data_IF_861330170608
#
_entry.id   IF_861330170608
#
_cell.length_a   1.000
_cell.length_b   1.000
_cell.length_c   1.000
_cell.angle_alpha   90.00
_cell.angle_beta   90.00
_cell.angle_gamma   90.00
#
_symmetry.space_group_name_H-M   'P 1'
#
loop_
_entity.id
_entity.type
_entity.pdbx_description
1 polymer ?
#
# COMPACT_ATOMS: atom_id res chain seq x y z
N UNK A 1 -29.95 6.28 -3.07
CA UNK A 1 -28.90 5.95 -2.36
C UNK A 1 -27.78 5.42 -3.36
N UNK A 2 -26.30 6.09 -3.31
CA UNK A 2 -25.63 5.72 -4.48
C UNK A 2 -24.68 4.89 -3.47
N UNK A 3 -24.25 4.02 -4.36
CA UNK A 3 -23.68 2.34 -3.61
C UNK A 3 -22.38 3.32 -3.38
N UNK A 4 -21.52 2.34 -2.33
CA UNK A 4 -20.45 3.00 -1.91
C UNK A 4 -19.22 2.20 -3.26
N UNK A 5 -18.34 3.23 -3.38
CA UNK A 5 -17.82 2.35 -4.27
C UNK A 5 -16.07 2.31 -3.61
N UNK A 6 -15.57 1.32 -4.21
CA UNK A 6 -14.35 0.75 -3.34
C UNK A 6 -13.07 0.31 -4.43
N UNK A 7 -11.81 1.26 -4.28
CA UNK A 7 -11.03 0.76 -4.77
C UNK A 7 -10.17 -0.64 -3.82
N UNK A 8 -8.93 -0.90 -4.92
CA UNK A 8 -8.12 -1.45 -4.30
C UNK A 8 -6.92 -1.78 -4.89
N UNK A 9 -5.80 -1.39 -3.88
CA UNK A 9 -4.38 -1.01 -4.28
C UNK A 9 -3.70 -2.06 -4.06
N UNK A 10 -3.58 -2.75 -4.71
CA UNK A 10 -2.05 -4.23 -4.69
C UNK A 10 -0.89 -3.89 -4.78
N UNK A 11 -0.15 -3.19 -3.90
CA UNK A 11 1.49 -2.20 -3.58
C UNK A 11 2.64 -3.68 -3.21
N UNK A 12 3.50 -3.25 -4.11
CA UNK A 12 4.80 -3.38 -3.64
C UNK A 12 6.15 -2.56 -3.99
N UNK A 13 6.94 -2.46 -3.45
CA UNK A 13 7.96 -1.91 -3.11
C UNK A 13 8.93 -1.48 -4.31
N UNK A 14 9.16 -2.81 -5.19
CA UNK A 14 10.21 -2.62 -6.69
C UNK A 14 9.46 -1.55 -7.03
N UNK A 15 10.18 -0.67 -8.34
CA UNK A 15 8.93 0.06 -9.24
C UNK A 15 8.60 1.53 -8.44
N UNK A 16 8.68 1.61 -7.24
CA UNK A 16 8.16 2.77 -6.46
C UNK A 16 9.05 4.16 -6.56
N UNK A 17 8.88 5.34 -6.88
CA UNK A 17 9.33 6.40 -7.07
C UNK A 17 10.39 6.62 -5.62
N UNK A 18 11.54 6.66 -5.76
CA UNK A 18 12.80 6.86 -4.99
C UNK A 18 13.59 5.38 -4.66
N UNK A 19 13.06 4.53 -5.11
CA UNK A 19 13.44 2.78 -4.76
C UNK A 19 13.97 2.00 -6.14
N UNK A 20 14.93 2.67 -6.07
CA UNK A 20 16.35 1.93 -7.27
C UNK A 20 16.71 0.88 -7.13
N UNK A 21 16.99 -0.03 -5.54
CA UNK A 21 18.51 -0.55 -4.99
C UNK A 21 17.63 -1.63 -4.21
N UNK A 22 18.12 -2.52 -4.54
CA UNK A 22 17.71 -3.93 -3.97
C UNK A 22 17.85 -3.84 -2.79
N UNK A 23 18.91 -3.36 -2.17
CA UNK A 23 19.30 -3.07 -0.35
C UNK A 23 17.62 -2.36 -0.03
N UNK A 24 17.30 -1.45 -0.44
CA UNK A 24 15.94 -1.39 -0.53
C UNK A 24 14.64 -1.67 -0.20
N UNK A 25 14.32 -2.80 -0.65
CA UNK A 25 13.34 -3.11 -0.72
C UNK A 25 14.34 -4.97 0.00
N UNK A 26 14.47 -4.93 1.10
CA UNK A 26 15.22 -6.04 2.13
C UNK A 26 14.38 -5.68 3.54
N UNK A 27 13.69 -6.00 4.13
CA UNK A 27 13.17 -5.99 5.26
C UNK A 27 14.24 -5.45 6.31
N UNK A 28 14.69 -4.80 7.08
CA UNK A 28 15.41 -4.74 8.40
C UNK A 28 16.57 -4.20 8.44
N UNK A 29 17.17 -3.89 6.55
CA UNK A 29 18.13 -2.79 6.27
C UNK A 29 17.71 -1.49 6.57
N UNK A 30 18.92 -1.05 6.41
CA UNK A 30 18.85 0.65 6.89
C UNK A 30 18.14 1.14 5.68
N UNK A 31 18.36 0.66 4.17
CA UNK A 31 17.67 1.64 3.27
C UNK A 31 16.43 1.34 2.88
N UNK A 32 16.02 0.14 3.43
CA UNK A 32 14.80 -0.39 3.47
C UNK A 32 13.82 0.77 4.57
N UNK A 33 14.18 0.79 5.61
CA UNK A 33 13.55 1.83 6.66
C UNK A 33 12.79 3.49 5.96
N UNK A 34 14.43 3.78 5.12
CA UNK A 34 13.96 4.91 4.32
C UNK A 34 13.37 4.59 3.03
N UNK A 35 13.21 3.85 2.49
CA UNK A 35 12.67 3.35 1.44
C UNK A 35 11.17 3.25 2.00
N UNK A 36 10.76 2.58 2.79
CA UNK A 36 9.06 2.57 3.27
C UNK A 36 8.43 4.50 2.86
N UNK A 37 9.25 5.30 3.57
CA UNK A 37 8.38 6.67 3.38
C UNK A 37 8.46 6.81 1.83
N UNK A 38 8.88 6.62 0.57
CA UNK A 38 8.91 6.65 -0.64
C UNK A 38 7.72 5.87 -0.86
N UNK A 39 7.80 4.50 -0.38
CA UNK A 39 6.21 3.57 -0.57
C UNK A 39 5.23 3.81 -0.35
N UNK A 40 5.23 4.75 1.05
CA UNK A 40 4.05 4.92 1.67
C UNK A 40 3.59 6.06 1.08
N UNK A 41 4.36 7.48 0.34
CA UNK A 41 4.00 8.68 -0.06
C UNK A 41 3.49 7.92 -1.27
N UNK A 42 3.82 7.40 -2.35
CA UNK A 42 3.08 7.26 -3.87
C UNK A 42 2.15 6.17 -3.12
N UNK A 43 2.28 4.97 -2.18
CA UNK A 43 0.74 4.63 -1.88
C UNK A 43 -0.37 5.99 -1.85
N UNK A 44 -0.31 6.43 -0.50
CA UNK A 44 -0.86 7.78 -0.12
C UNK A 44 -1.43 8.89 -1.47
N UNK A 45 -0.83 8.74 -2.47
CA UNK A 45 -1.25 9.70 -3.54
C UNK A 45 -1.84 9.26 -4.24
N UNK A 46 -1.73 7.81 -4.37
CA UNK A 46 -3.10 7.10 -4.93
C UNK A 46 -4.07 6.51 -4.25
N UNK A 47 -4.08 6.68 -3.20
CA UNK A 47 -5.79 6.84 -2.05
C UNK A 47 -5.90 8.27 -2.45
N UNK A 48 -5.00 8.82 -2.64
CA UNK A 48 -5.74 10.46 -2.43
C UNK A 48 -6.36 10.68 -3.83
N UNK A 49 -5.77 10.69 -4.59
CA UNK A 49 -6.18 10.55 -6.12
C UNK A 49 -7.40 9.56 -6.58
N UNK A 50 -7.49 8.54 -6.04
CA UNK A 50 -8.65 7.46 -5.99
C UNK A 50 -9.72 8.24 -5.45
N UNK A 51 -9.89 8.69 -4.32
CA UNK A 51 -10.69 9.07 -3.29
C UNK A 51 -11.43 10.65 -3.64
N UNK A 52 -10.40 11.42 -4.45
CA UNK A 52 -10.90 12.43 -5.34
C UNK A 52 -11.53 12.16 -6.43
N UNK A 53 -11.80 11.01 -7.18
CA UNK A 53 -12.18 10.41 -8.68
C UNK A 53 -13.21 9.58 -8.01
N UNK A 54 -13.99 9.86 -6.74
CA UNK A 54 -14.90 9.11 -5.78
C UNK A 54 -15.00 7.92 -5.61
N UNK A 55 -13.96 7.56 -5.44
CA UNK A 55 -13.96 6.29 -4.41
C UNK A 55 -14.26 6.16 -2.90
N UNK A 56 -15.00 5.85 -2.21
CA UNK A 56 -15.26 6.32 -0.70
C UNK A 56 -13.99 5.28 0.35
N UNK A 57 -14.02 4.32 -0.55
CA UNK A 57 -12.94 3.14 0.59
C UNK A 57 -12.26 2.66 -0.50
N UNK A 58 -10.41 2.60 0.08
CA UNK A 58 -9.51 2.46 -0.45
C UNK A 58 -8.80 1.45 -0.01
N UNK A 59 -9.09 0.32 -0.26
CA UNK A 59 -8.17 -1.37 0.37
C UNK A 59 -6.54 -1.33 0.09
N UNK A 60 -6.06 -1.04 0.80
CA UNK A 60 -4.32 -0.69 0.32
C UNK A 60 -3.79 -2.56 1.14
N UNK A 61 -3.42 -3.15 -0.16
CA UNK A 61 -2.84 -4.62 0.52
C UNK A 61 -1.03 -4.48 -0.18
N UNK A 62 -0.62 -4.74 1.28
CA UNK A 62 1.09 -4.68 1.10
C UNK A 62 1.21 -6.06 0.59
N UNK A 63 1.62 -6.39 -0.42
CA UNK A 63 2.23 -8.11 -0.94
C UNK A 63 3.55 -7.70 -0.85
N UNK A 64 4.42 -6.80 -0.75
CA UNK A 64 5.99 -6.95 -0.68
C UNK A 64 6.24 -7.97 0.52
N UNK A 65 7.09 -8.62 0.48
CA UNK A 65 7.90 -9.63 1.63
C UNK A 65 6.96 -10.06 2.90
N UNK A 66 7.11 -9.45 4.34
CA UNK A 66 6.21 -9.87 5.04
C UNK A 66 4.77 -8.71 5.10
N UNK A 67 4.48 -7.93 4.21
CA UNK A 67 3.56 -7.32 3.91
C UNK A 67 2.81 -5.90 5.25
N UNK A 68 4.34 -5.99 5.68
CA UNK A 68 4.69 -4.79 7.30
C UNK A 68 5.25 -3.41 6.77
N UNK A 69 5.26 -2.90 5.21
CA UNK A 69 6.08 -1.96 4.68
C UNK A 69 5.68 -0.65 4.70
N UNK A 70 4.27 -0.53 4.62
CA UNK A 70 3.62 0.57 4.95
C UNK A 70 3.74 1.25 6.29
N UNK A 71 3.62 2.53 6.43
CA UNK A 71 3.39 3.72 7.54
C UNK A 71 1.76 3.81 7.21
N UNK A 72 1.16 2.87 8.30
CA UNK A 72 -0.59 2.98 7.83
C UNK A 72 -1.18 3.80 8.02
N UNK A 73 -0.68 4.95 9.07
CA UNK A 73 -1.49 6.13 9.60
C UNK A 73 -1.01 7.31 8.36
N UNK A 74 -0.10 7.44 7.60
CA UNK A 74 0.29 8.58 6.90
C UNK A 74 -0.63 7.82 5.44
N UNK A 75 -1.43 7.12 5.28
CA UNK A 75 -1.52 6.50 4.13
C UNK A 75 -3.42 7.35 3.69
N UNK A 76 -3.46 8.05 4.82
CA UNK A 76 -4.76 9.19 4.32
C UNK A 76 -5.92 8.73 4.71
N UNK A 77 -7.37 9.85 4.71
CA UNK A 77 -8.38 9.32 4.73
C UNK A 77 -9.03 8.07 3.94
N UNK A 78 -9.88 7.48 4.42
CA UNK A 78 -10.47 6.10 3.30
C UNK A 78 -9.57 5.22 3.43
N UNK A 79 -8.41 4.89 3.83
CA UNK A 79 -7.35 3.79 3.65
C UNK A 79 -7.96 3.03 4.44
N UNK A 80 -8.08 1.43 4.13
CA UNK A 80 -8.14 0.68 4.83
C UNK A 80 -6.83 -0.34 4.72
N UNK A 81 -6.29 -0.22 5.41
CA UNK A 81 -5.35 -1.60 5.61
C UNK A 81 -5.09 -2.69 6.08
N UNK A 82 -4.67 -3.66 4.79
CA UNK A 82 -4.62 -4.64 5.14
C UNK A 82 -3.27 -5.30 4.68
N UNK A 83 -2.34 -5.77 6.07
CA UNK A 83 -1.19 -6.03 6.26
C UNK A 83 -1.00 -7.60 5.83
N UNK A 84 0.17 -7.91 6.05
CA UNK A 84 0.65 -9.30 6.14
C UNK A 84 0.51 -10.02 4.94
N UNK A 85 1.35 -9.77 3.96
CA UNK A 85 1.24 -10.77 2.49
C UNK A 85 1.38 -12.06 2.97
N UNK A 86 1.87 -12.95 3.75
CA UNK A 86 1.59 -14.41 3.58
C UNK A 86 -0.06 -14.41 3.86
N UNK A 87 -0.46 -14.06 5.34
CA UNK A 87 -1.34 -14.46 5.36
C UNK A 87 -2.74 -13.83 4.43
N UNK A 88 -2.40 -12.96 3.66
CA UNK A 88 -3.50 -12.27 2.83
C UNK A 88 -3.20 -12.86 1.40
N UNK A 89 -1.78 -13.69 1.27
CA UNK A 89 -1.70 -14.32 -0.49
C UNK A 89 -2.97 -14.98 -1.23
N UNK A 90 -3.91 -16.11 -0.12
CA UNK A 90 -4.80 -16.50 -0.81
C UNK A 90 -5.84 -15.64 -0.89
N UNK A 91 -5.85 -14.04 -0.80
CA UNK A 91 -7.22 -13.02 -0.59
C UNK A 91 -6.94 -12.08 -1.31
N UNK A 92 -5.41 -12.19 -1.88
CA UNK A 92 -5.10 -10.57 -2.44
C UNK A 92 -6.21 -10.02 -3.16
N UNK A 93 -6.67 -10.90 -4.15
CA UNK A 93 -7.78 -10.56 -5.14
C UNK A 93 -9.04 -10.74 -4.50
N UNK A 94 -9.48 -11.46 -3.72
CA UNK A 94 -10.61 -11.76 -2.90
C UNK A 94 -11.55 -11.43 -1.88
N UNK A 95 -10.47 -10.67 -1.28
CA UNK A 95 -11.16 -10.35 0.00
C UNK A 95 -11.51 -8.81 0.40
N UNK A 96 -12.37 -8.44 -0.32
CA UNK A 96 -12.46 -7.50 -0.19
C UNK A 96 -14.23 -6.84 -0.08
#
# INVERSE_FOLDING_TARGET
>A
MASRRTAVIVADMEGITGIHRRRQCHTGKREWREARRHYTADVAAVVEGLRAGGFDRVVVRDVHDTGYNLYPLALGPGAVWRPGSRAARHTVYGDF
#
